data_IF_032737010930
#
_entry.id   IF_032737010930
#
_cell.length_a   1.000
_cell.length_b   1.000
_cell.length_c   1.000
_cell.angle_alpha   90.00
_cell.angle_beta   90.00
_cell.angle_gamma   90.00
#
_symmetry.space_group_name_H-M   'P 1'
#
loop_
_entity.id
_entity.type
_entity.pdbx_description
1 polymer ?
#
# COMPACT_ATOMS: atom_id res chain seq x y z
N UNK A 1 48.83 19.47 59.01
CA UNK A 1 47.73 20.36 58.93
C UNK A 1 47.36 20.93 57.45
N UNK A 2 46.42 20.42 56.70
CA UNK A 2 45.75 20.34 55.35
C UNK A 2 45.10 22.01 55.24
N UNK A 3 45.83 22.70 54.25
CA UNK A 3 45.47 23.84 53.95
C UNK A 3 44.07 24.18 53.33
N UNK A 4 43.34 24.14 54.12
CA UNK A 4 41.77 24.73 53.53
C UNK A 4 41.02 25.32 52.14
N UNK A 5 42.23 25.82 51.76
CA UNK A 5 42.43 26.42 50.39
C UNK A 5 42.79 26.04 49.03
N UNK A 6 42.84 24.49 48.84
CA UNK A 6 43.56 23.86 48.12
C UNK A 6 42.25 23.95 46.65
N UNK A 7 42.20 24.79 46.46
CA UNK A 7 41.12 24.82 44.65
C UNK A 7 41.94 23.70 44.02
N UNK A 8 40.99 22.55 43.82
CA UNK A 8 41.79 21.56 43.04
C UNK A 8 41.07 21.98 41.91
N UNK A 9 42.46 22.57 40.79
CA UNK A 9 42.11 23.17 39.44
C UNK A 9 41.58 21.86 38.73
N UNK A 10 40.55 21.47 38.23
CA UNK A 10 39.77 20.95 36.82
C UNK A 10 40.44 21.28 36.09
N UNK A 11 41.31 19.97 35.17
CA UNK A 11 42.39 20.64 34.05
C UNK A 11 41.23 20.79 32.91
N UNK A 12 41.61 22.05 31.77
CA UNK A 12 40.08 22.48 31.33
C UNK A 12 39.92 20.91 30.24
N UNK A 13 41.12 20.26 30.14
CA UNK A 13 40.57 18.60 29.43
C UNK A 13 39.64 18.15 29.89
N UNK A 14 39.00 18.32 31.12
CA UNK A 14 37.62 17.32 31.61
C UNK A 14 36.92 18.14 31.69
N UNK A 15 36.85 19.83 31.20
CA UNK A 15 35.36 20.15 31.36
C UNK A 15 35.38 20.16 29.63
N UNK A 16 36.23 19.35 28.79
CA UNK A 16 35.93 19.60 27.21
C UNK A 16 36.06 18.47 27.09
N UNK A 17 36.14 17.58 27.96
CA UNK A 17 35.76 16.10 27.36
C UNK A 17 34.23 15.93 27.00
N UNK A 18 33.09 16.38 27.85
CA UNK A 18 31.84 16.16 27.13
C UNK A 18 31.82 16.42 25.72
N UNK A 19 32.04 17.40 25.30
CA UNK A 19 31.94 18.14 24.23
C UNK A 19 33.16 17.34 23.21
N UNK A 20 33.72 16.94 23.57
CA UNK A 20 34.64 16.48 22.46
C UNK A 20 34.02 14.63 22.15
N UNK A 21 33.52 14.06 22.92
CA UNK A 21 32.68 12.83 22.85
C UNK A 21 31.77 12.80 22.32
N UNK A 22 30.73 14.26 22.62
CA UNK A 22 29.66 14.86 21.57
C UNK A 22 30.11 14.86 20.02
N UNK A 23 31.17 15.53 19.66
CA UNK A 23 31.53 15.78 18.56
C UNK A 23 31.89 14.53 17.77
N UNK A 24 32.65 13.45 18.39
CA UNK A 24 32.95 12.30 18.37
C UNK A 24 31.57 11.40 17.56
N UNK A 25 30.92 11.57 18.94
CA UNK A 25 29.59 10.90 18.05
C UNK A 25 28.69 11.51 16.96
N UNK A 26 28.59 12.54 17.37
CA UNK A 26 28.45 13.53 15.60
C UNK A 26 28.88 13.26 14.33
N UNK A 27 30.38 12.99 14.11
CA UNK A 27 31.12 12.67 13.51
C UNK A 27 30.77 11.07 12.88
N UNK A 28 30.72 10.26 13.70
CA UNK A 28 30.75 7.99 13.88
C UNK A 28 29.49 8.65 13.26
N UNK A 29 28.52 9.05 13.42
CA UNK A 29 26.68 9.21 12.99
C UNK A 29 26.64 9.60 11.83
N UNK A 30 27.19 11.24 11.24
CA UNK A 30 27.39 11.42 9.81
C UNK A 30 27.96 10.49 9.17
N UNK A 31 29.25 9.62 9.53
CA UNK A 31 30.02 8.51 8.52
C UNK A 31 28.45 7.43 8.47
N UNK A 32 28.18 7.29 9.36
CA UNK A 32 27.12 5.89 9.20
C UNK A 32 26.06 6.41 8.40
N UNK A 33 25.46 7.53 8.75
CA UNK A 33 24.22 8.19 7.87
C UNK A 33 24.88 7.81 6.02
N UNK A 34 25.94 8.45 5.33
CA UNK A 34 26.25 8.55 4.10
C UNK A 34 26.43 7.18 3.95
N UNK A 35 26.61 6.00 4.64
CA UNK A 35 27.04 4.68 4.22
C UNK A 35 25.75 3.81 4.28
N UNK A 36 24.47 4.60 4.80
CA UNK A 36 23.19 4.30 4.90
C UNK A 36 22.63 4.49 3.67
N UNK A 37 23.26 6.23 3.35
CA UNK A 37 22.45 6.44 1.92
C UNK A 37 22.97 5.67 0.35
N UNK A 38 24.47 5.49 0.38
CA UNK A 38 25.05 4.63 -0.51
C UNK A 38 24.01 3.30 -0.37
N UNK A 39 23.72 2.23 0.70
CA UNK A 39 22.93 1.32 0.68
C UNK A 39 21.83 1.72 0.34
N UNK A 40 21.29 2.74 0.40
CA UNK A 40 19.65 2.98 0.00
C UNK A 40 19.69 2.98 -1.45
N UNK A 41 21.20 3.75 -2.09
CA UNK A 41 20.97 4.12 -3.09
C UNK A 41 20.76 2.67 -4.10
N UNK A 42 22.14 2.08 -3.77
CA UNK A 42 21.85 0.89 -4.50
C UNK A 42 20.58 -0.41 -4.52
N UNK A 43 20.49 -0.56 -3.19
CA UNK A 43 19.07 -0.86 -3.24
C UNK A 43 18.22 -0.75 -4.41
N UNK A 44 18.07 0.51 -4.75
CA UNK A 44 17.15 1.01 -5.36
C UNK A 44 17.33 0.90 -6.83
N UNK A 45 19.21 1.17 -7.25
CA UNK A 45 19.67 0.73 -8.61
C UNK A 45 18.98 -0.68 -9.00
N UNK A 46 19.02 -1.58 -7.88
CA UNK A 46 18.73 -3.15 -7.95
C UNK A 46 17.55 -3.46 -8.46
N UNK A 47 17.04 -2.65 -7.94
CA UNK A 47 15.63 -2.76 -7.82
C UNK A 47 15.02 -2.23 -9.49
N UNK A 48 15.35 -1.44 -9.45
CA UNK A 48 15.16 -0.65 -11.18
C UNK A 48 15.94 -1.60 -12.14
N UNK A 49 16.79 -2.17 -12.12
CA UNK A 49 17.68 -3.10 -13.04
C UNK A 49 16.92 -4.68 -12.99
N UNK A 50 15.91 -5.30 -12.05
CA UNK A 50 15.51 -6.54 -11.86
C UNK A 50 14.19 -6.29 -11.75
N UNK A 51 12.85 -5.42 -11.34
CA UNK A 51 11.97 -5.60 -11.06
C UNK A 51 10.81 -4.33 -11.74
N UNK A 52 11.36 -3.23 -12.04
CA UNK A 52 10.97 -2.13 -12.15
C UNK A 52 11.24 -0.91 -12.99
N UNK A 53 10.83 -0.58 -14.32
CA UNK A 53 11.75 0.44 -14.99
C UNK A 53 11.01 1.92 -14.69
N UNK A 54 11.99 2.47 -13.45
CA UNK A 54 11.43 3.63 -12.88
C UNK A 54 12.28 4.78 -13.91
N UNK A 55 11.34 5.77 -14.35
CA UNK A 55 11.93 7.30 -15.03
C UNK A 55 11.07 8.30 -14.06
N UNK A 56 12.18 9.22 -13.83
CA UNK A 56 11.48 10.47 -12.70
C UNK A 56 11.97 11.86 -13.74
N UNK A 57 11.29 12.86 -13.56
CA UNK A 57 11.32 14.11 -14.55
C UNK A 57 12.79 14.61 -13.97
N UNK A 58 13.07 14.09 -11.95
CA UNK A 58 13.75 14.71 -11.38
C UNK A 58 14.29 13.63 -10.30
N UNK A 59 15.30 13.70 -9.81
CA UNK A 59 15.19 12.74 -8.79
C UNK A 59 16.41 13.59 -7.34
N UNK A 60 16.11 13.72 -6.25
CA UNK A 60 16.22 14.27 -4.84
C UNK A 60 16.36 12.98 -4.02
N UNK A 61 17.55 13.27 -3.20
CA UNK A 61 17.76 12.62 -2.05
C UNK A 61 18.00 13.42 -0.82
N UNK A 62 17.34 13.13 0.31
CA UNK A 62 17.51 13.71 1.59
C UNK A 62 17.44 12.98 2.79
N UNK A 63 17.39 13.61 3.75
CA UNK A 63 16.47 13.16 5.28
C UNK A 63 17.52 13.06 6.27
N UNK A 64 18.89 13.81 6.25
CA UNK A 64 19.82 13.90 7.32
C UNK A 64 19.57 14.45 8.76
N UNK A 65 19.54 13.83 9.50
CA UNK A 65 20.14 13.11 9.80
C UNK A 65 19.66 11.72 10.46
N UNK A 66 18.24 11.60 10.10
CA UNK A 66 17.69 10.69 11.18
C UNK A 66 16.61 9.85 10.16
N UNK A 67 16.14 10.26 8.82
CA UNK A 67 15.84 9.51 7.94
C UNK A 67 16.68 9.77 6.67
N UNK A 68 16.49 8.74 5.72
CA UNK A 68 16.57 8.56 4.27
C UNK A 68 15.05 8.81 3.05
N UNK A 69 14.84 9.98 2.81
CA UNK A 69 14.14 10.43 1.57
C UNK A 69 14.53 10.35 0.30
N UNK A 70 13.82 9.49 -0.98
CA UNK A 70 14.21 9.71 -2.01
C UNK A 70 12.50 10.28 -2.98
N UNK A 71 12.97 11.61 -3.18
CA UNK A 71 11.97 12.44 -4.38
C UNK A 71 12.16 11.49 -5.59
N UNK A 72 11.22 11.48 -6.26
CA UNK A 72 10.91 11.29 -7.40
C UNK A 72 9.83 12.38 -8.28
N UNK A 73 10.03 13.12 -9.09
CA UNK A 73 9.17 14.07 -9.58
C UNK A 73 8.90 13.62 -11.02
N UNK A 74 7.35 13.22 -11.75
CA UNK A 74 7.35 12.96 -12.45
C UNK A 74 7.35 11.84 -12.91
N UNK A 75 6.65 10.44 -12.34
CA UNK A 75 6.63 9.24 -12.26
C UNK A 75 6.43 8.49 -13.90
N UNK A 76 7.37 7.94 -14.05
CA UNK A 76 6.83 7.07 -15.40
C UNK A 76 7.43 5.81 -15.26
N UNK A 77 6.95 4.62 -14.52
CA UNK A 77 7.60 3.43 -14.29
C UNK A 77 6.71 2.15 -15.13
N UNK A 78 7.54 1.17 -15.24
CA UNK A 78 6.50 -0.12 -16.03
C UNK A 78 7.00 -0.93 -14.78
N UNK A 79 5.79 -1.67 -14.37
CA UNK A 79 5.56 -2.55 -13.43
C UNK A 79 5.00 -3.99 -13.71
N UNK A 80 5.96 -5.12 -14.43
CA UNK A 80 4.56 -6.24 -14.57
C UNK A 80 4.43 -6.15 -15.79
N UNK A 81 4.53 -5.16 -17.12
CA UNK A 81 3.98 -5.22 -17.87
C UNK A 81 3.10 -3.98 -18.21
N UNK A 82 2.46 -3.45 -17.15
CA UNK A 82 1.68 -2.45 -16.74
C UNK A 82 2.31 -0.92 -17.01
N UNK A 83 2.11 -0.44 -17.31
CA UNK A 83 2.20 1.34 -17.33
C UNK A 83 2.03 2.09 -16.31
N UNK A 84 2.49 2.90 -15.10
CA UNK A 84 2.02 3.49 -14.19
C UNK A 84 2.65 4.74 -14.41
N UNK A 85 1.88 5.89 -14.10
CA UNK A 85 2.49 7.30 -14.50
C UNK A 85 1.64 7.83 -13.21
N UNK A 86 2.57 8.77 -11.95
CA UNK A 86 2.44 9.76 -11.19
C UNK A 86 3.16 10.95 -11.30
N UNK A 87 2.59 11.52 -9.98
CA UNK A 87 3.11 13.45 -10.20
C UNK A 87 4.52 13.22 -9.24
N UNK A 88 4.60 12.32 -8.39
CA UNK A 88 5.31 12.07 -7.59
C UNK A 88 5.51 10.77 -6.79
N UNK A 89 6.54 10.25 -6.65
CA UNK A 89 7.21 9.35 -5.45
C UNK A 89 7.57 9.76 -4.68
N UNK A 90 7.32 9.26 -3.50
CA UNK A 90 7.91 9.47 -2.28
C UNK A 90 8.57 8.28 -1.46
N UNK A 91 9.48 8.18 -1.85
CA UNK A 91 9.78 7.00 -0.61
C UNK A 91 10.74 7.33 0.84
N UNK A 92 11.01 6.17 1.94
CA UNK A 92 11.11 7.38 3.17
C UNK A 92 11.58 5.98 4.27
N UNK A 93 12.83 5.68 4.12
CA UNK A 93 13.73 4.50 4.87
C UNK A 93 14.20 5.21 6.23
N UNK A 94 14.13 4.92 7.07
CA UNK A 94 14.50 4.82 8.50
C UNK A 94 16.29 4.62 8.81
N UNK A 95 17.15 5.89 9.04
CA UNK A 95 18.49 5.33 9.19
C UNK A 95 19.18 4.41 10.02
N UNK A 96 18.03 4.70 11.23
CA UNK A 96 18.09 3.49 12.54
C UNK A 96 17.20 2.47 12.47
N UNK A 97 16.23 2.09 11.52
CA UNK A 97 15.79 1.25 11.35
C UNK A 97 15.89 0.73 9.36
N UNK A 98 16.66 0.49 8.90
CA UNK A 98 16.94 0.22 7.36
C UNK A 98 15.51 -0.88 6.73
N UNK A 99 15.29 -1.67 7.89
CA UNK A 99 13.89 -2.46 7.13
C UNK A 99 13.03 -2.54 6.83
N UNK A 100 12.51 -1.17 7.92
CA UNK A 100 10.89 -0.53 7.54
C UNK A 100 11.20 0.41 6.52
N UNK A 101 10.60 1.17 5.58
CA UNK A 101 10.14 1.77 4.17
C UNK A 101 8.91 2.15 4.38
N UNK A 102 8.34 3.47 4.22
CA UNK A 102 7.29 3.94 3.91
C UNK A 102 7.52 4.51 2.32
N UNK A 103 6.66 4.43 1.78
CA UNK A 103 6.64 5.39 0.17
C UNK A 103 5.21 5.96 0.14
N UNK A 104 4.93 7.20 -0.42
CA UNK A 104 3.88 8.03 -1.17
C UNK A 104 3.76 8.06 -2.45
N UNK A 105 2.61 7.87 -3.22
CA UNK A 105 2.43 8.29 -4.69
C UNK A 105 1.22 9.31 -4.37
N UNK A 106 1.88 10.52 -5.27
CA UNK A 106 1.05 11.28 -5.06
C UNK A 106 0.23 11.75 -6.64
N UNK A 107 -1.03 11.71 -6.67
CA UNK A 107 -1.78 11.25 -8.11
C UNK A 107 -1.52 12.67 -9.03
N UNK A 108 -2.39 12.81 -9.95
CA UNK A 108 -3.19 11.55 -10.50
C UNK A 108 -1.88 10.40 -10.67
N UNK A 109 -2.72 9.27 -10.56
CA UNK A 109 -1.80 8.35 -10.98
C UNK A 109 -2.25 7.60 -11.96
N UNK A 110 -1.88 7.30 -12.73
CA UNK A 110 -2.57 6.18 -14.36
C UNK A 110 -2.25 5.00 -14.13
N UNK A 111 -2.79 4.04 -14.33
CA UNK A 111 -1.98 2.35 -14.20
C UNK A 111 -3.11 2.46 -15.72
N UNK A 112 -2.14 2.18 -16.66
CA UNK A 112 -2.32 1.55 -18.11
C UNK A 112 -3.54 2.54 -18.37
N UNK A 113 -4.76 2.35 -18.36
CA UNK A 113 -5.98 2.59 -18.73
C UNK A 113 -7.08 3.33 -17.84
N UNK A 114 -6.03 3.46 -16.54
CA UNK A 114 -7.13 3.92 -15.10
C UNK A 114 -6.62 4.79 -14.63
N UNK A 115 -7.14 5.87 -14.55
CA UNK A 115 -6.68 7.33 -13.44
C UNK A 115 -7.54 7.30 -12.20
N UNK A 116 -6.54 6.99 -11.36
CA UNK A 116 -7.09 7.40 -9.73
C UNK A 116 -6.34 8.95 -9.50
N UNK A 117 -7.08 9.21 -8.63
CA UNK A 117 -7.21 10.89 -8.49
C UNK A 117 -7.51 11.38 -6.86
N UNK A 118 -6.65 11.93 -6.22
CA UNK A 118 -7.37 11.99 -4.67
C UNK A 118 -6.14 12.22 -3.63
N UNK A 119 -6.10 11.74 -2.18
CA UNK A 119 -5.27 11.71 -1.75
C UNK A 119 -4.12 10.68 -1.46
N UNK A 120 -2.32 11.31 -1.23
CA UNK A 120 -1.78 10.11 -1.93
C UNK A 120 -1.35 8.89 -0.74
N UNK A 121 -1.26 7.77 -2.61
CA UNK A 121 -1.60 6.44 -2.11
C UNK A 121 -0.13 6.38 -1.28
N UNK A 122 -0.53 5.96 0.03
CA UNK A 122 0.75 5.85 1.02
C UNK A 122 0.76 4.30 1.22
N UNK A 123 1.97 3.39 1.12
CA UNK A 123 2.48 2.56 1.12
C UNK A 123 3.17 2.26 2.50
N UNK A 124 3.45 1.10 3.19
CA UNK A 124 4.78 1.09 3.89
C UNK A 124 5.60 -0.66 3.57
N UNK A 125 6.20 -1.03 3.84
CA UNK A 125 6.74 -2.39 4.17
C UNK A 125 8.09 -2.55 4.93
N UNK A 126 7.83 -3.60 5.96
CA UNK A 126 9.05 -3.92 6.81
C UNK A 126 9.18 -5.47 6.35
N UNK A 127 11.05 -5.53 6.52
CA UNK A 127 11.25 -6.66 6.85
C UNK A 127 12.15 -7.06 8.03
N UNK A 128 12.14 -8.80 8.10
CA UNK A 128 12.59 -9.21 9.05
C UNK A 128 13.71 -10.48 8.67
N UNK A 129 14.46 -10.29 9.05
CA UNK A 129 15.83 -11.54 8.92
C UNK A 129 15.65 -12.06 7.16
N UNK A 130 15.83 -10.89 6.17
CA UNK A 130 15.42 -10.91 4.86
C UNK A 130 14.45 -10.91 4.49
N UNK A 131 12.89 -11.74 5.56
CA UNK A 131 11.81 -12.40 4.73
C UNK A 131 10.60 -11.15 5.20
N UNK A 132 9.85 -10.61 4.14
CA UNK A 132 8.64 -9.64 4.68
C UNK A 132 7.92 -10.24 5.30
N UNK A 133 7.92 -9.30 6.62
CA UNK A 133 7.00 -9.42 7.98
C UNK A 133 5.82 -8.46 7.66
N UNK A 134 5.53 -7.49 7.50
CA UNK A 134 4.48 -6.94 7.17
C UNK A 134 4.41 -5.95 6.13
N UNK A 135 3.51 -5.87 5.27
CA UNK A 135 2.95 -4.54 3.78
C UNK A 135 1.69 -4.48 4.10
N UNK A 136 1.52 -2.50 4.11
CA UNK A 136 0.61 -1.95 4.13
C UNK A 136 0.49 -0.71 2.98
N UNK A 137 -0.89 -0.90 2.75
CA UNK A 137 -1.48 0.33 1.70
C UNK A 137 -2.40 1.08 2.42
N UNK A 138 -2.45 2.73 2.29
CA UNK A 138 -3.77 3.23 2.61
C UNK A 138 -3.77 4.63 1.69
N UNK A 139 -4.90 4.34 0.90
CA UNK A 139 -5.71 5.29 0.07
C UNK A 139 -7.21 6.31 0.46
N UNK A 140 -6.38 6.81 0.40
CA UNK A 140 -8.22 8.01 1.01
C UNK A 140 -8.59 8.78 -0.32
N UNK A 141 -10.11 8.74 -0.24
CA UNK A 141 -10.86 9.61 -0.89
C UNK A 141 -10.51 9.63 -2.56
N UNK A 142 -10.29 8.33 -2.99
CA UNK A 142 -9.87 8.44 -4.15
C UNK A 142 -11.06 7.99 -5.18
N UNK A 143 -10.68 9.04 -6.40
CA UNK A 143 -11.85 8.78 -7.65
C UNK A 143 -11.07 8.27 -8.43
N UNK A 144 -11.26 6.60 -9.04
CA UNK A 144 -11.48 5.82 -10.31
C UNK A 144 -12.10 6.07 -11.37
N UNK A 145 -11.49 6.83 -12.48
CA UNK A 145 -12.02 6.52 -13.58
C UNK A 145 -11.51 5.88 -14.61
N UNK A 146 -12.11 5.06 -15.04
CA UNK A 146 -11.99 3.94 -16.26
C UNK A 146 -12.22 4.53 -17.37
N UNK A 147 -11.59 3.99 -18.56
CA UNK A 147 -11.58 4.23 -20.34
C UNK A 147 -13.14 4.43 -20.87
N UNK A 148 -13.98 4.31 -19.88
CA UNK A 148 -15.73 4.36 -20.45
C UNK A 148 -16.17 5.29 -19.69
N UNK A 149 -15.28 6.21 -19.09
CA UNK A 149 -15.47 7.29 -18.76
C UNK A 149 -16.89 7.15 -17.18
N UNK A 150 -16.59 5.92 -16.40
CA UNK A 150 -17.06 5.70 -15.88
C UNK A 150 -16.30 5.78 -14.02
N UNK A 151 -16.75 6.62 -13.37
CA UNK A 151 -16.31 7.04 -12.28
C UNK A 151 -17.01 6.59 -10.93
N UNK A 152 -15.83 5.88 -10.01
CA UNK A 152 -15.99 4.83 -8.83
C UNK A 152 -14.84 5.92 -8.15
N UNK A 153 -15.77 6.20 -6.90
CA UNK A 153 -15.82 6.71 -5.94
C UNK A 153 -15.37 6.08 -4.62
N UNK A 154 -14.27 6.42 -3.98
CA UNK A 154 -13.87 4.98 -3.00
C UNK A 154 -13.30 6.13 -1.63
N UNK A 155 -13.93 6.24 -0.22
CA UNK A 155 -13.75 7.18 0.76
C UNK A 155 -12.27 6.60 1.66
N UNK A 156 -11.93 5.25 1.40
CA UNK A 156 -10.79 4.50 2.08
C UNK A 156 -10.77 3.17 1.57
N UNK A 157 -9.68 3.26 0.89
CA UNK A 157 -8.82 2.09 0.72
C UNK A 157 -7.74 1.41 1.73
N UNK A 158 -7.47 -0.01 2.46
CA UNK A 158 -6.92 0.11 3.16
C UNK A 158 -6.66 -1.47 3.02
N UNK A 159 -5.51 -1.69 2.56
CA UNK A 159 -4.78 -3.20 2.55
C UNK A 159 -3.74 -3.70 3.46
N UNK A 160 -3.52 -5.06 3.83
CA UNK A 160 -2.62 -5.31 4.68
C UNK A 160 -2.57 -6.82 4.32
N UNK A 161 -0.78 -7.24 4.01
CA UNK A 161 -0.43 -8.23 3.76
C UNK A 161 0.83 -8.75 4.99
N UNK A 162 0.82 -10.18 5.40
CA UNK A 162 1.49 -10.06 6.82
C UNK A 162 1.89 -11.98 6.21
N UNK A 163 2.86 -12.78 6.31
CA UNK A 163 3.55 -13.75 6.87
C UNK A 163 2.30 -14.75 7.47
N UNK A 164 1.90 -15.78 7.06
CA UNK A 164 0.92 -16.85 7.89
C UNK A 164 2.46 -17.24 9.09
N UNK A 165 1.75 -17.73 10.35
CA UNK A 165 2.61 -18.45 11.25
C UNK A 165 2.82 -19.86 10.25
N UNK A 166 3.98 -20.44 10.39
CA UNK A 166 4.28 -21.91 10.09
C UNK A 166 4.04 -22.50 8.87
N UNK A 167 3.99 -21.75 7.63
CA UNK A 167 4.16 -21.59 6.40
C UNK A 167 4.75 -20.57 5.46
N UNK A 168 5.17 -20.76 4.16
CA UNK A 168 5.50 -19.73 3.19
C UNK A 168 4.68 -18.88 2.37
N UNK A 169 3.66 -18.67 3.59
CA UNK A 169 1.63 -18.16 3.11
C UNK A 169 1.55 -16.82 3.71
N UNK A 170 1.19 -15.48 2.73
CA UNK A 170 0.91 -14.34 3.25
C UNK A 170 -0.91 -14.35 3.37
N UNK A 171 -1.00 -14.11 4.58
CA UNK A 171 -2.61 -13.77 4.85
C UNK A 171 -2.33 -11.96 3.83
N UNK A 172 -3.55 -11.80 3.30
CA UNK A 172 -4.15 -10.66 2.90
C UNK A 172 -5.72 -10.26 3.24
N UNK A 173 -5.41 -8.81 3.75
CA UNK A 173 -6.84 -8.25 4.11
C UNK A 173 -6.80 -6.79 3.19
N UNK A 174 -8.01 -6.90 2.48
CA UNK A 174 -8.38 -6.09 1.73
C UNK A 174 -9.69 -5.11 2.12
N UNK A 175 -10.02 -3.90 2.59
CA UNK A 175 -11.14 -3.01 3.23
C UNK A 175 -11.61 -1.78 2.32
N UNK A 176 -12.20 -1.74 1.50
CA UNK A 176 -12.81 -0.73 0.38
C UNK A 176 -14.01 -0.09 1.43
N UNK A 177 -14.01 1.24 1.78
CA UNK A 177 -15.01 1.86 3.05
C UNK A 177 -16.16 3.24 1.99
N UNK A 178 -16.94 3.31 1.80
CA UNK A 178 -17.76 4.61 0.93
C UNK A 178 -17.71 4.04 -0.39
N UNK A 179 -18.04 3.28 -1.06
CA UNK A 179 -17.44 3.01 -2.75
C UNK A 179 -19.14 3.87 -3.13
N UNK A 180 -18.90 4.50 -3.95
CA UNK A 180 -19.98 5.66 -4.81
C UNK A 180 -20.09 5.03 -5.89
N UNK A 181 -21.08 4.89 -7.16
CA UNK A 181 -20.92 5.05 -8.37
C UNK A 181 -22.21 6.09 -8.57
N UNK A 182 -22.32 6.73 -9.78
CA UNK A 182 -23.21 7.22 -9.82
C UNK A 182 -25.19 6.64 -9.83
N UNK A 183 -24.53 5.36 -10.05
CA UNK A 183 -26.24 3.91 -9.62
C UNK A 183 -26.12 3.44 -8.32
N UNK A 184 -25.25 3.67 -7.63
CA UNK A 184 -25.14 2.68 -6.10
C UNK A 184 -23.94 3.01 -5.38
N UNK A 185 -24.37 2.92 -3.69
CA UNK A 185 -23.65 3.13 -2.88
C UNK A 185 -23.31 1.71 -2.52
N UNK A 186 -22.35 1.75 -1.82
CA UNK A 186 -21.54 0.65 -1.09
C UNK A 186 -20.68 0.72 0.42
N UNK A 187 -21.36 0.91 1.58
CA UNK A 187 -20.73 1.24 3.02
C UNK A 187 -19.59 0.82 3.05
N UNK A 188 -19.33 -0.75 3.01
CA UNK A 188 -17.97 -1.32 3.13
C UNK A 188 -17.64 -2.45 2.20
N UNK A 189 -16.78 -2.89 1.75
CA UNK A 189 -16.52 -3.98 0.90
C UNK A 189 -14.90 -4.47 1.28
N UNK A 190 -14.96 -6.05 1.94
CA UNK A 190 -13.91 -6.46 2.48
C UNK A 190 -13.34 -8.15 2.04
N UNK A 191 -12.24 -7.88 1.60
CA UNK A 191 -11.62 -9.32 1.25
C UNK A 191 -10.31 -9.99 2.05
N UNK A 192 -10.58 -10.71 2.19
CA UNK A 192 -9.74 -11.54 2.96
C UNK A 192 -9.55 -13.05 2.55
N UNK A 193 -7.98 -13.71 2.37
CA UNK A 193 -7.75 -14.72 1.90
C UNK A 193 -5.81 -14.59 2.42
N UNK A 194 -5.62 -16.38 2.01
CA UNK A 194 -4.12 -16.46 2.24
C UNK A 194 -3.46 -16.80 0.65
N UNK A 195 -1.96 -16.39 0.40
CA UNK A 195 -1.52 -15.79 -0.84
C UNK A 195 -0.75 -16.84 -0.85
N UNK A 196 -0.16 -17.85 -2.17
CA UNK A 196 1.27 -18.63 -1.98
C UNK A 196 1.59 -18.28 -3.10
N UNK A 197 2.57 -17.93 -3.21
CA UNK A 197 3.89 -17.44 -4.42
C UNK A 197 3.48 -17.04 -5.43
N UNK A 198 2.14 -16.81 -6.27
CA UNK A 198 1.43 -16.52 -6.81
C UNK A 198 0.19 -15.69 -6.71
N UNK A 199 0.08 -14.45 -7.24
CA UNK A 199 -1.26 -13.36 -7.04
C UNK A 199 -2.63 -14.58 -6.84
N UNK A 200 -3.03 -14.02 -5.81
CA UNK A 200 -4.33 -15.53 -5.86
C UNK A 200 -5.05 -15.28 -6.74
N UNK A 201 -5.10 -16.14 -7.32
CA UNK A 201 -5.44 -16.89 -8.73
C UNK A 201 -7.37 -16.84 -8.26
N UNK A 202 -7.64 -17.76 -6.99
CA UNK A 202 -8.51 -17.75 -6.00
C UNK A 202 -8.55 -16.99 -4.49
N UNK A 203 -9.58 -15.72 -4.57
CA UNK A 203 -10.07 -15.39 -3.63
C UNK A 203 -11.32 -15.73 -3.12
N UNK A 204 -11.17 -15.97 -2.04
CA UNK A 204 -12.82 -16.21 -1.33
C UNK A 204 -13.37 -14.92 -0.30
N UNK A 205 -14.24 -14.86 -0.81
CA UNK A 205 -15.33 -13.43 -0.44
C UNK A 205 -16.21 -13.38 0.51
N UNK A 206 -15.32 -12.90 1.96
CA UNK A 206 -16.35 -13.35 2.85
C UNK A 206 -17.32 -11.62 2.84
N UNK A 207 -18.47 -11.54 2.03
CA UNK A 207 -19.56 -10.39 2.16
C UNK A 207 -20.34 -10.63 3.35
N UNK A 208 -19.64 -9.96 4.59
CA UNK A 208 -20.37 -9.43 5.21
C UNK A 208 -21.75 -8.54 5.92
N UNK A 209 -21.88 -8.05 4.37
CA UNK A 209 -22.85 -6.96 4.58
C UNK A 209 -24.53 -7.42 4.52
N UNK A 210 -25.48 -6.53 5.41
CA UNK A 210 -26.56 -6.39 5.27
C UNK A 210 -27.49 -6.56 3.94
N UNK A 211 -28.68 -7.09 3.81
CA UNK A 211 -29.19 -7.84 2.52
C UNK A 211 -29.54 -7.23 1.90
N UNK A 212 -29.88 -5.34 1.71
CA UNK A 212 -29.66 -4.43 1.01
C UNK A 212 -28.30 -4.22 0.59
N UNK A 213 -27.45 -3.95 0.85
CA UNK A 213 -25.97 -3.60 0.34
C UNK A 213 -25.76 -4.67 -0.81
N UNK A 214 -25.95 -5.74 -1.09
CA UNK A 214 -25.70 -6.83 -1.91
C UNK A 214 -26.36 -6.76 -3.09
N UNK A 215 -27.22 -5.79 -3.57
CA UNK A 215 -28.19 -5.38 -4.81
C UNK A 215 -27.34 -4.45 -5.23
N UNK A 216 -26.25 -3.49 -4.19
CA UNK A 216 -25.78 -2.27 -4.57
C UNK A 216 -24.68 -2.85 -4.71
N UNK A 217 -23.72 -4.23 -4.64
CA UNK A 217 -22.59 -4.70 -4.68
C UNK A 217 -22.83 -4.84 -5.92
N UNK A 218 -23.73 -5.96 -6.97
CA UNK A 218 -24.17 -6.61 -7.96
C UNK A 218 -23.81 -5.20 -8.86
N UNK A 219 -25.02 -4.20 -8.72
CA UNK A 219 -25.19 -2.86 -9.70
C UNK A 219 -23.46 -2.53 -10.07
N UNK A 220 -22.72 -2.26 -8.69
CA UNK A 220 -21.52 -1.98 -8.88
C UNK A 220 -20.79 -2.76 -10.04
N UNK A 221 -20.51 -4.15 -9.60
CA UNK A 221 -20.27 -4.72 -10.30
C UNK A 221 -20.60 -4.95 -12.55
N UNK A 222 -22.02 -4.94 -12.16
CA UNK A 222 -22.41 -4.70 -13.74
C UNK A 222 -21.57 -3.29 -14.39
N UNK A 223 -21.88 -2.06 -13.22
CA UNK A 223 -21.46 -1.15 -13.48
C UNK A 223 -19.75 -0.83 -13.94
N UNK A 224 -19.18 -1.56 -13.51
CA UNK A 224 -17.11 -1.51 -13.91
C UNK A 224 -17.39 -3.03 -15.05
N UNK A 225 -17.87 -4.00 -15.04
CA UNK A 225 -17.85 -4.89 -16.14
C UNK A 225 -18.50 -4.95 -17.60
N UNK A 226 -19.25 -4.03 -17.42
CA UNK A 226 -20.69 -3.84 -18.68
C UNK A 226 -21.23 -5.07 -18.86
N UNK A 227 -21.90 -5.89 -17.47
CA UNK A 227 -22.52 -7.00 -17.74
C UNK A 227 -23.89 -6.21 -18.64
N UNK A 228 -24.11 -7.19 -19.18
CA UNK A 228 -25.68 -7.21 -20.20
C UNK A 228 -26.83 -7.37 -19.23
N UNK A 229 -28.26 -6.52 -19.26
CA UNK A 229 -29.33 -6.76 -18.50
C UNK A 229 -29.69 -8.51 -18.64
N UNK A 230 -29.72 -9.29 -19.56
CA UNK A 230 -29.83 -10.74 -19.20
C UNK A 230 -28.65 -11.33 -18.09
N UNK A 231 -28.08 -10.90 -18.10
CA UNK A 231 -26.65 -11.45 -16.97
C UNK A 231 -26.60 -11.06 -15.47
N UNK A 232 -27.55 -9.72 -15.26
CA UNK A 232 -27.74 -9.18 -13.83
C UNK A 232 -29.46 -9.60 -14.05
N UNK A 233 -29.99 -10.07 -14.76
CA UNK A 233 -31.24 -10.56 -14.32
C UNK A 233 -31.02 -12.04 -13.89
N UNK A 234 -30.22 -12.32 -14.27
CA UNK A 234 -30.15 -14.03 -13.86
C UNK A 234 -29.42 -14.09 -12.39
N UNK A 235 -28.32 -13.33 -12.32
CA UNK A 235 -27.86 -13.11 -10.82
C UNK A 235 -28.84 -12.95 -9.79
N UNK A 236 -29.62 -11.47 -10.08
CA UNK A 236 -30.72 -11.36 -9.46
C UNK A 236 -32.05 -12.26 -9.06
N UNK A 237 -32.27 -13.11 -9.82
CA UNK A 237 -33.18 -14.65 -9.48
C UNK A 237 -32.54 -15.30 -8.58
N UNK A 238 -31.55 -15.22 -8.73
CA UNK A 238 -30.83 -16.30 -8.13
C UNK A 238 -30.84 -15.80 -6.33
N UNK A 239 -30.76 -14.35 -6.77
CA UNK A 239 -30.31 -13.67 -4.99
C UNK A 239 -31.35 -13.06 -4.54
N UNK A 240 -32.31 -12.85 -5.18
CA UNK A 240 -33.49 -12.07 -4.56
C UNK A 240 -34.66 -12.90 -3.81
N UNK A 241 -34.73 -14.69 -4.22
CA UNK A 241 -35.47 -15.60 -3.41
C UNK A 241 -34.53 -15.70 -1.79
N UNK A 242 -32.87 -16.09 -1.97
CA UNK A 242 -32.19 -15.65 -1.21
C UNK A 242 -32.07 -14.81 0.10
N UNK A 243 -32.17 -13.65 -0.30
CA UNK A 243 -32.44 -12.44 0.69
C UNK A 243 -34.13 -12.58 1.13
N UNK A 244 -35.02 -13.32 0.25
CA UNK A 244 -36.38 -12.93 0.73
C UNK A 244 -36.67 -14.45 1.62
N UNK A 245 -35.84 -16.09 1.51
CA UNK A 245 -35.35 -16.80 2.50
C UNK A 245 -35.39 -16.42 4.20
N UNK A 246 -34.26 -15.12 3.84
CA UNK A 246 -33.43 -15.09 5.42
C UNK A 246 -33.95 -13.42 6.15
N UNK A 247 -35.39 -13.34 6.07
CA UNK A 247 -36.08 -11.92 6.19
C UNK A 247 -36.45 -12.10 7.64
N UNK A 248 -35.86 -12.77 8.24
CA UNK A 248 -35.02 -12.58 10.02
C UNK A 248 -34.15 -13.47 10.60
N UNK A 249 -33.25 -13.98 10.10
CA UNK A 249 -32.39 -15.10 10.75
C UNK A 249 -30.63 -15.16 10.35
N UNK A 250 -30.35 -14.05 10.98
CA UNK A 250 -28.36 -14.01 10.98
C UNK A 250 -27.82 -13.66 10.18
N UNK A 251 -26.74 -13.22 9.81
CA UNK A 251 -25.35 -12.75 9.00
C UNK A 251 -25.44 -13.85 8.23
N UNK A 252 -25.62 -13.76 6.83
CA UNK A 252 -24.99 -15.04 6.27
C UNK A 252 -23.92 -14.66 6.10
N UNK A 253 -23.18 -15.70 6.97
CA UNK A 253 -21.47 -15.57 6.68
C UNK A 253 -21.28 -16.73 5.71
N UNK A 254 -21.35 -16.29 4.30
CA UNK A 254 -21.35 -17.14 2.77
C UNK A 254 -20.01 -17.98 3.39
N UNK A 255 -19.56 -18.53 4.34
CA UNK A 255 -18.12 -19.46 4.67
C UNK A 255 -18.39 -20.00 3.00
N UNK A 256 -16.86 -20.13 2.70
CA UNK A 256 -16.22 -21.22 1.55
C UNK A 256 -16.88 -21.22 0.03
N UNK A 257 -17.85 -19.85 -0.23
CA UNK A 257 -18.11 -19.98 -1.55
C UNK A 257 -17.44 -19.74 -2.67
N UNK A 258 -15.89 -20.84 -3.08
CA UNK A 258 -15.49 -20.31 -4.27
C UNK A 258 -16.40 -19.89 -5.47
N UNK A 259 -16.08 -18.53 -5.88
CA UNK A 259 -16.55 -18.05 -7.09
C UNK A 259 -16.10 -18.23 -7.97
N UNK A 260 -15.73 -19.35 -9.33
CA UNK A 260 -15.34 -18.71 -10.45
C UNK A 260 -15.15 -17.23 -10.89
N UNK A 261 -14.69 -16.37 -10.98
CA UNK A 261 -14.39 -15.59 -11.43
C UNK A 261 -13.66 -15.89 -12.68
N UNK A 262 -13.87 -16.72 -14.04
CA UNK A 262 -13.06 -16.60 -15.30
C UNK A 262 -12.68 -15.61 -15.54
N UNK A 263 -11.96 -15.57 -16.74
CA UNK A 263 -10.85 -14.53 -17.27
C UNK A 263 -11.59 -13.19 -17.99
N UNK A 264 -11.31 -12.34 -16.93
CA UNK A 264 -11.81 -11.08 -17.76
C UNK A 264 -11.19 -10.72 -19.18
N UNK A 265 -12.07 -10.98 -20.32
CA UNK A 265 -11.67 -10.62 -21.71
C UNK A 265 -10.94 -9.00 -21.45
N UNK A 266 -9.65 -9.08 -21.26
CA UNK A 266 -8.75 -8.10 -21.70
C UNK A 266 -9.17 -7.94 -22.94
N UNK A 267 -10.12 -7.21 -23.87
CA UNK A 267 -10.16 -7.26 -24.93
C UNK A 267 -8.84 -6.58 -25.35
N UNK A 268 -7.93 -7.50 -26.62
CA UNK A 268 -7.11 -6.76 -27.36
C UNK A 268 -8.11 -6.34 -28.72
N UNK A 269 -8.04 -4.83 -28.35
CA UNK A 269 -8.53 -3.99 -30.04
C UNK A 269 -7.18 -4.69 -30.69
N UNK A 270 -7.54 -5.73 -31.85
CA UNK A 270 -6.68 -5.55 -33.00
C UNK A 270 -5.15 -5.73 -32.86
#
# INVERSE_FOLDING_TARGET
MNNPLEIKRTSPLKMMAPLIVFLCIALAWSVYWYIALGKAKQKLATLEATHISLKCSERSWGGYPFRIHFDCAGVSAELAGSAITADKLRLIGQAWNPSHIIGALFGPVTIDNVKISGDPIRFSHRVKNGKLALASLLAENQTIVTTDDKQLTVAKTEAHLRPTTDTDRFDLAITLSALSTEKAQLDSFMITGTVADEVPREGNFNLLSEPSEYLDAIWIVQYLSDLGDTEMNAAQAVITPLLKANDNKLPIQLKDQIWYWGPFPVTKSD
#
